data_IF_435424056580
#
_entry.id   IF_435424056580
#
_cell.length_a   1.000
_cell.length_b   1.000
_cell.length_c   1.000
_cell.angle_alpha   90.00
_cell.angle_beta   90.00
_cell.angle_gamma   90.00
#
_symmetry.space_group_name_H-M   'P 1'
#
loop_
_entity.id
_entity.type
_entity.pdbx_description
1 polymer ?
#
# COMPACT_ATOMS: atom_id res chain seq x y z
N UNK A 1 0.33 15.69 16.82
CA UNK A 1 0.24 15.08 15.25
C UNK A 1 -0.20 13.57 15.28
N UNK A 2 -0.90 12.74 14.71
CA UNK A 2 -1.04 11.43 15.09
C UNK A 2 -0.60 10.91 14.04
N UNK A 3 0.07 9.91 14.42
CA UNK A 3 0.86 8.96 12.90
C UNK A 3 -0.22 7.57 12.69
N UNK A 4 -0.89 7.07 11.80
CA UNK A 4 -0.90 6.02 11.49
C UNK A 4 -0.24 4.93 10.43
N UNK A 5 0.23 3.96 10.85
CA UNK A 5 1.28 3.38 10.36
C UNK A 5 0.17 1.88 9.57
N UNK A 6 0.42 1.72 8.40
CA UNK A 6 -0.69 0.75 7.74
C UNK A 6 0.06 -0.53 6.94
N UNK A 7 -0.18 -1.50 7.57
CA UNK A 7 0.58 -3.10 7.08
C UNK A 7 -0.95 -3.47 6.26
N UNK A 8 -1.09 -3.46 4.99
CA UNK A 8 -2.06 -4.25 4.31
C UNK A 8 -2.37 -5.41 3.95
N UNK A 9 -3.13 -6.74 4.28
CA UNK A 9 -2.76 -8.09 3.88
C UNK A 9 -4.13 -7.78 2.44
N UNK A 10 -3.61 -8.25 1.85
CA UNK A 10 -4.58 -9.17 0.43
C UNK A 10 -4.16 -7.46 -0.38
N UNK A 11 -3.55 -7.46 -1.65
CA UNK A 11 -3.18 -6.51 -2.68
C UNK A 11 -4.05 -7.45 -4.15
N UNK A 12 -5.16 -7.94 -3.99
CA UNK A 12 -6.49 -8.02 -5.33
C UNK A 12 -7.44 -7.25 -5.39
N UNK A 13 -8.01 -7.04 -6.04
CA UNK A 13 -9.37 -6.12 -6.23
C UNK A 13 -9.75 -4.93 -5.10
N UNK A 14 -10.19 -5.90 -4.44
CA UNK A 14 -10.33 -4.44 -3.21
C UNK A 14 -9.27 -4.04 -2.41
N UNK A 15 -8.32 -4.57 -1.95
CA UNK A 15 -6.89 -4.66 -1.80
C UNK A 15 -6.59 -3.26 -2.35
N UNK A 16 -6.12 -3.03 -3.95
CA UNK A 16 -5.84 -2.32 -4.71
C UNK A 16 -6.54 -0.73 -4.71
N UNK A 17 -7.67 -1.13 -4.52
CA UNK A 17 -8.62 0.19 -4.70
C UNK A 17 -8.39 0.76 -3.38
N UNK A 18 -8.65 -0.13 -1.78
CA UNK A 18 -8.80 0.77 -0.67
C UNK A 18 -7.08 1.56 -1.00
N UNK A 19 -5.49 0.71 -1.16
CA UNK A 19 -4.75 1.46 -1.17
C UNK A 19 -4.89 2.56 -2.05
N UNK A 20 -5.30 2.63 -3.38
CA UNK A 20 -5.40 3.65 -3.63
C UNK A 20 -6.29 5.04 -3.34
N UNK A 21 -7.47 4.72 -2.59
CA UNK A 21 -8.24 5.93 -1.87
C UNK A 21 -7.30 6.58 -0.93
N UNK A 22 -6.76 5.63 0.08
CA UNK A 22 -5.73 5.78 1.18
C UNK A 22 -4.73 6.82 0.14
N UNK A 23 -3.77 6.37 -0.64
CA UNK A 23 -2.92 7.26 -0.89
C UNK A 23 -3.80 8.57 -1.60
N UNK A 24 -5.00 8.75 -2.50
CA UNK A 24 -5.15 9.59 -2.76
C UNK A 24 -5.54 10.74 -1.46
N UNK A 25 -6.33 10.13 -0.37
CA UNK A 25 -6.88 10.89 0.59
C UNK A 25 -5.93 10.88 1.82
N UNK A 26 -4.55 11.02 2.23
CA UNK A 26 -3.54 11.40 3.24
C UNK A 26 -3.34 12.37 2.90
N UNK A 27 -2.77 13.23 2.25
CA UNK A 27 -2.88 14.65 2.02
C UNK A 27 -3.87 15.20 2.59
N UNK A 28 -5.19 15.16 2.57
CA UNK A 28 -5.99 15.66 3.06
C UNK A 28 -6.44 15.39 4.82
N UNK A 29 -6.04 14.41 4.68
CA UNK A 29 -6.24 13.57 6.59
C UNK A 29 -5.45 14.58 7.13
N UNK A 30 -3.90 14.63 6.42
CA UNK A 30 -3.07 15.28 7.08
C UNK A 30 -2.92 16.78 7.78
N UNK A 31 -3.78 17.31 6.25
CA UNK A 31 -4.27 19.19 6.90
C UNK A 31 -5.71 19.21 7.24
N UNK A 32 -6.96 18.20 7.40
CA UNK A 32 -7.64 18.65 8.18
C UNK A 32 -7.89 18.13 9.64
N UNK A 33 -6.91 16.76 9.19
CA UNK A 33 -7.10 16.43 10.75
C UNK A 33 -5.80 16.22 11.69
N UNK A 34 -4.81 16.60 11.12
CA UNK A 34 -3.64 16.29 11.41
C UNK A 34 -3.02 14.37 12.02
N UNK A 35 -3.39 14.12 11.06
CA UNK A 35 -3.30 12.46 10.51
C UNK A 35 -2.26 12.28 9.36
N UNK A 36 -1.12 11.88 10.06
CA UNK A 36 -0.12 11.23 8.80
C UNK A 36 -0.41 9.57 8.41
N UNK A 37 -0.81 9.36 7.56
CA UNK A 37 -0.57 7.90 6.93
C UNK A 37 0.57 7.29 6.34
N UNK A 38 1.03 6.21 6.49
CA UNK A 38 1.77 5.84 5.70
C UNK A 38 1.97 4.57 5.30
N UNK A 39 2.09 3.87 4.20
CA UNK A 39 1.95 2.42 4.24
C UNK A 39 3.58 1.69 4.92
N UNK A 40 4.18 0.73 5.17
CA UNK A 40 4.94 -0.17 5.90
C UNK A 40 4.92 -1.27 5.10
N UNK A 41 3.80 -1.95 4.72
CA UNK A 41 4.07 -3.39 4.02
C UNK A 41 2.72 -3.83 3.12
N UNK A 42 2.66 -4.37 2.03
CA UNK A 42 1.44 -4.80 1.43
C UNK A 42 1.51 -5.84 1.00
N UNK A 43 0.80 -7.25 1.74
CA UNK A 43 1.15 -8.70 1.16
C UNK A 43 -0.16 -9.08 0.37
N UNK A 44 0.02 -10.22 -0.84
CA UNK A 44 -1.15 -11.05 -0.98
C UNK A 44 -0.57 -12.53 -1.07
N UNK A 45 -0.85 -13.67 -1.30
CA UNK A 45 -0.94 -14.78 -1.43
C UNK A 45 0.09 -15.59 -1.70
N UNK A 46 1.42 -14.68 -2.07
CA UNK A 46 2.67 -15.06 -3.20
C UNK A 46 3.45 -14.50 -2.13
N UNK A 47 3.27 -13.35 -1.10
CA UNK A 47 4.17 -12.74 -0.89
C UNK A 47 4.09 -11.32 0.02
N UNK A 48 5.09 -11.30 0.93
CA UNK A 48 5.33 -9.08 1.09
C UNK A 48 6.34 -8.62 0.66
N UNK A 49 5.74 -7.45 0.25
CA UNK A 49 6.72 -6.38 -0.06
C UNK A 49 6.64 -5.09 0.96
N UNK A 50 7.56 -4.84 1.75
CA UNK A 50 7.94 -3.87 2.91
C UNK A 50 8.85 -2.47 2.24
N UNK A 51 8.33 -1.54 2.92
CA UNK A 51 8.40 -0.31 2.61
C UNK A 51 7.10 0.77 1.63
N UNK A 52 7.42 1.69 2.23
CA UNK A 52 6.62 2.74 1.07
C UNK A 52 6.57 2.85 -0.16
N UNK A 53 7.94 2.53 -0.22
CA UNK A 53 8.01 3.38 -1.69
C UNK A 53 8.03 1.81 -2.81
N UNK A 54 8.02 0.87 -1.82
CA UNK A 54 7.81 -0.49 -3.21
C UNK A 54 6.65 -0.48 -3.56
N UNK A 55 5.25 0.32 -2.24
CA UNK A 55 3.41 0.82 -2.96
C UNK A 55 3.51 0.63 -4.50
N UNK A 56 3.56 1.56 -5.36
CA UNK A 56 3.20 2.15 -6.34
C UNK A 56 3.46 0.72 -7.43
N UNK A 57 5.22 0.10 -7.10
CA UNK A 57 5.24 -0.62 -7.75
C UNK A 57 4.44 -2.35 -8.05
N UNK A 58 4.10 -2.55 -6.29
CA UNK A 58 3.36 -3.41 -6.10
C UNK A 58 2.08 -3.27 -6.22
N UNK A 59 1.28 -1.88 -6.72
CA UNK A 59 0.08 -1.36 -7.52
C UNK A 59 0.07 -2.14 -8.69
N UNK A 60 0.89 -1.42 -9.71
CA UNK A 60 1.46 -1.61 -11.26
C UNK A 60 1.60 -3.08 -11.23
N UNK A 61 2.23 -4.39 -10.51
CA UNK A 61 2.39 -5.32 -10.82
C UNK A 61 0.94 -5.91 -11.28
N UNK A 62 0.76 -5.89 -9.63
CA UNK A 62 -0.99 -6.36 -9.16
C UNK A 62 -1.95 -5.98 -10.56
N UNK A 63 -2.03 -4.67 -10.86
CA UNK A 63 -2.82 -4.83 -12.31
C UNK A 63 -3.03 -4.79 -13.30
N UNK A 64 -1.55 -5.24 -13.82
CA UNK A 64 -0.94 -6.08 -14.78
C UNK A 64 -1.18 -7.80 -14.49
N UNK A 65 -1.49 -8.10 -13.04
CA UNK A 65 -1.86 -10.11 -13.19
C UNK A 65 -0.72 -10.47 -13.07
N UNK A 66 0.52 -9.86 -12.15
CA UNK A 66 1.64 -10.62 -11.58
C UNK A 66 1.92 -10.25 -10.12
N UNK A 67 2.06 -11.27 -9.33
CA UNK A 67 2.45 -12.04 -8.52
C UNK A 67 3.67 -11.20 -7.44
N UNK A 68 3.36 -10.60 -6.08
CA UNK A 68 4.43 -9.88 -5.60
C UNK A 68 5.67 -10.83 -5.23
N UNK A 69 5.67 -11.40 -5.07
CA UNK A 69 6.78 -12.78 -5.69
C UNK A 69 7.68 -11.89 -6.44
N UNK A 70 7.15 -11.59 -7.70
CA UNK A 70 8.18 -11.35 -8.98
C UNK A 70 9.13 -10.19 -8.93
N UNK A 71 8.48 -9.44 -7.36
CA UNK A 71 9.31 -7.92 -7.05
C UNK A 71 10.75 -8.11 -6.13
N UNK A 72 10.86 -9.55 -5.83
CA UNK A 72 12.24 -9.74 -4.61
C UNK A 72 11.65 -9.37 -3.53
N UNK A 73 11.99 -10.49 -2.63
CA UNK A 73 12.01 -10.10 -1.50
C UNK A 73 13.77 -10.24 -0.93
N UNK A 74 14.62 -9.03 -1.04
CA UNK A 74 15.48 -9.03 -0.32
C UNK A 74 15.36 -9.45 1.31
#
# INVERSE_FOLDING_TARGET
MRRLEIVQLGLGHVGRAVAQIVLEERKRWLQRRGIEVRYRAVSDTSGALAGEESLPQAIRLKEEGGRLAELGVE
#
